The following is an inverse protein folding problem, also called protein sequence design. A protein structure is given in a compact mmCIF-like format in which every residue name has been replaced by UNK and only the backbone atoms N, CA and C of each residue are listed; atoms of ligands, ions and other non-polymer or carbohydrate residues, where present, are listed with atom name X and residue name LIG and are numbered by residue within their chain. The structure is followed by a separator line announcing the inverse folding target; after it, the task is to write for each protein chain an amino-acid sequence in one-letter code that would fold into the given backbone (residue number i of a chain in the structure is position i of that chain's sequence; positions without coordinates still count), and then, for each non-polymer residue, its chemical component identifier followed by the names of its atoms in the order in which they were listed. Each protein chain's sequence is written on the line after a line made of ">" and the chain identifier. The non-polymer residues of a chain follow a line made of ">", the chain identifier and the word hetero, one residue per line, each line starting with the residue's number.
data_IF_367057698867
#
_entry.id   IF_367057698867
#
_cell.length_a   1.000
_cell.length_b   1.000
_cell.length_c   1.000
_cell.angle_alpha   90.00
_cell.angle_beta   90.00
_cell.angle_gamma   90.00
#
_symmetry.space_group_name_H-M   'P 1'
#
loop_
_entity.id
_entity.type
_entity.pdbx_description
1 polymer ?
#
# COMPACT_ATOMS: atom_id res chain seq x y z
N UNK A 1 -11.09 11.78 5.54
CA UNK A 1 -9.80 12.13 5.28
C UNK A 1 -8.44 12.76 6.04
N UNK A 2 -9.13 14.21 7.02
CA UNK A 2 -7.89 14.37 7.47
C UNK A 2 -7.15 13.33 8.92
N UNK A 3 -8.20 12.79 8.97
CA UNK A 3 -8.20 11.59 10.53
C UNK A 3 -6.74 10.77 10.13
N UNK A 4 -7.26 10.04 8.43
CA UNK A 4 -6.48 8.66 7.79
C UNK A 4 -5.13 9.52 7.63
N UNK A 5 -4.96 10.82 7.44
CA UNK A 5 -3.71 11.25 6.77
C UNK A 5 -2.46 11.44 8.25
N UNK A 6 -3.46 11.64 9.26
CA UNK A 6 -2.90 11.77 10.67
C UNK A 6 -2.64 10.01 11.50
N UNK A 7 -3.38 8.82 10.88
CA UNK A 7 -3.07 8.00 11.36
C UNK A 7 -2.07 7.28 10.32
N UNK A 8 -1.98 7.62 9.25
CA UNK A 8 -1.22 6.74 7.87
C UNK A 8 0.67 7.78 8.31
N UNK A 9 0.41 8.82 8.95
CA UNK A 9 1.85 9.99 9.41
C UNK A 9 2.35 9.02 11.00
N UNK A 10 1.24 8.88 11.82
CA UNK A 10 1.54 7.90 12.75
C UNK A 10 1.98 6.57 12.92
N UNK A 11 2.07 6.31 11.61
CA UNK A 11 2.25 4.72 10.90
C UNK A 11 1.35 3.58 11.64
N UNK A 12 -0.14 4.10 11.37
CA UNK A 12 -1.44 3.45 12.08
C UNK A 12 -1.97 3.47 10.63
N UNK A 13 -1.53 2.72 9.77
CA UNK A 13 -2.09 2.75 8.14
C UNK A 13 -3.27 2.86 7.69
N UNK A 14 -4.26 3.36 7.54
CA UNK A 14 -5.58 2.88 7.51
C UNK A 14 -5.74 2.34 5.88
N UNK A 15 -4.58 1.73 5.06
CA UNK A 15 -4.69 1.50 3.78
C UNK A 15 -4.85 3.03 2.94
N UNK A 16 -4.97 2.61 2.16
CA UNK A 16 -5.47 3.82 1.03
C UNK A 16 -6.34 5.03 1.78
N UNK A 17 -6.06 6.26 1.61
CA UNK A 17 -6.46 7.90 2.11
C UNK A 17 -7.98 7.37 0.79
N UNK A 18 -8.71 7.51 1.46
CA UNK A 18 -10.26 7.45 0.52
C UNK A 18 -11.23 8.29 0.93
N UNK A 19 -10.53 9.18 1.77
CA UNK A 19 -11.54 10.04 2.26
C UNK A 19 -12.71 9.61 3.34
N UNK A 20 -13.01 8.36 3.41
CA UNK A 20 -14.17 7.26 3.85
C UNK A 20 -14.26 6.85 5.11
N UNK A 21 -14.55 6.43 6.00
CA UNK A 21 -14.86 5.85 7.15
C UNK A 21 -15.31 4.33 6.80
N UNK A 22 -14.55 3.27 7.52
CA UNK A 22 -14.50 2.19 7.00
C UNK A 22 -13.50 1.21 7.61
N UNK A 23 -14.05 -0.33 7.52
CA UNK A 23 -12.82 -0.90 8.66
C UNK A 23 -11.47 -1.24 8.10
N UNK A 24 -11.15 -0.79 7.27
CA UNK A 24 -9.22 -0.09 7.62
C UNK A 24 -9.00 1.04 8.54
N UNK A 25 -9.74 1.82 8.30
CA UNK A 25 -9.91 3.48 9.56
C UNK A 25 -9.88 3.01 10.47
N UNK A 26 -11.10 1.94 11.22
CA UNK A 26 -11.14 1.24 12.41
C UNK A 26 -9.83 0.80 12.91
N UNK A 27 -9.78 -0.39 12.32
CA UNK A 27 -8.43 -1.00 12.19
C UNK A 27 -6.80 0.13 12.85
N UNK A 28 -7.17 0.99 11.41
CA UNK A 28 -5.60 2.06 12.30
C UNK A 28 -6.01 2.17 13.02
N UNK A 29 -7.15 3.27 13.43
CA UNK A 29 -7.70 3.76 15.06
C UNK A 29 -7.48 2.79 16.18
N UNK A 30 -7.50 1.08 16.11
CA UNK A 30 -7.32 0.53 16.82
C UNK A 30 -5.67 0.22 16.67
N UNK A 31 -5.00 0.19 16.41
CA UNK A 31 -3.55 0.48 15.85
C UNK A 31 -2.95 1.32 16.56
N UNK A 32 -3.02 2.81 16.34
CA UNK A 32 -2.52 3.73 16.85
C UNK A 32 -3.06 4.01 19.01
N UNK A 33 -4.58 3.45 18.76
CA UNK A 33 -4.56 3.68 20.52
C UNK A 33 -3.61 2.61 21.07
N UNK A 34 -3.03 1.70 20.58
CA UNK A 34 -2.19 0.26 20.46
C UNK A 34 -1.24 0.90 21.16
N UNK A 35 -0.52 1.76 19.65
CA UNK A 35 0.76 2.12 20.09
C UNK A 35 0.57 3.56 21.22
N UNK A 36 -0.22 3.78 21.44
CA UNK A 36 -0.42 5.37 22.41
C UNK A 36 -0.71 4.74 24.09
N UNK A 37 -0.52 3.33 24.04
CA UNK A 37 -0.98 2.87 25.47
C UNK A 37 -2.53 3.33 25.48
N UNK A 38 -3.76 3.28 25.01
CA UNK A 38 -5.10 4.05 24.96
C UNK A 38 -5.59 2.56 24.79
N UNK A 39 -7.13 2.81 25.26
CA UNK A 39 -8.20 1.50 25.43
C UNK A 39 -8.27 1.06 23.73
N UNK A 40 -8.12 0.34 23.77
CA UNK A 40 -8.16 -0.60 22.06
C UNK A 40 -9.74 -0.69 21.58
N UNK A 41 -10.60 0.04 21.39
CA UNK A 41 -11.99 0.22 21.32
C UNK A 41 -12.53 0.73 20.19
N UNK A 42 -11.33 1.19 18.93
CA UNK A 42 -11.70 1.43 17.66
C UNK A 42 -12.04 2.65 17.07
N UNK A 43 -12.69 3.37 18.51
CA UNK A 43 -13.39 4.37 18.61
C UNK A 43 -12.58 5.74 18.26
N UNK A 44 -12.94 6.59 17.68
CA UNK A 44 -12.47 7.89 17.66
C UNK A 44 -13.24 9.17 18.26
N UNK A 45 -13.02 8.77 19.74
CA UNK A 45 -13.10 9.83 20.78
C UNK A 45 -12.24 10.91 20.87
N UNK A 46 -12.80 11.39 21.87
CA UNK A 46 -12.32 12.76 22.30
C UNK A 46 -10.40 12.50 23.08
N UNK A 47 -10.38 11.26 23.66
CA UNK A 47 -8.91 11.07 23.99
C UNK A 47 -7.75 10.67 22.71
N UNK A 48 -8.45 9.86 21.99
CA UNK A 48 -7.84 9.53 20.30
C UNK A 48 -7.75 11.11 19.63
N UNK A 49 -9.04 11.22 19.59
CA UNK A 49 -8.26 12.50 18.63
C UNK A 49 -7.78 13.87 18.88
N UNK A 50 -7.62 13.81 20.47
CA UNK A 50 -6.41 14.97 21.47
C UNK A 50 -5.38 14.47 20.54
N UNK A 51 -5.13 13.53 20.84
CA UNK A 51 -3.65 12.53 20.54
C UNK A 51 -2.91 13.21 19.50
N UNK A 52 -3.79 12.25 18.30
CA UNK A 52 -4.16 12.33 16.76
C UNK A 52 -3.90 13.62 16.55
N UNK A 53 -4.70 14.77 16.69
CA UNK A 53 -4.80 16.63 16.56
C UNK A 53 -3.35 17.34 16.97
N UNK A 54 -2.43 16.08 17.63
CA UNK A 54 -0.99 17.42 18.58
C UNK A 54 -0.03 17.38 17.13
N UNK A 55 -0.17 16.44 16.28
CA UNK A 55 0.11 16.75 14.66
C UNK A 55 -0.94 17.81 13.82
N UNK A 56 -0.46 19.41 14.07
CA UNK A 56 -1.54 20.74 14.15
C UNK A 56 -0.80 20.86 12.30
N UNK A 57 -0.19 19.36 11.41
CA UNK A 57 0.23 19.99 9.94
C UNK A 57 -0.80 20.20 9.19
N UNK A 58 -1.27 20.30 7.95
CA UNK A 58 -2.23 20.20 6.89
C UNK A 58 -2.07 18.75 6.64
N UNK A 59 -3.31 18.62 6.52
CA UNK A 59 -3.66 17.12 5.76
C UNK A 59 -3.19 16.70 4.13
N UNK A 60 -3.23 18.39 3.87
CA UNK A 60 -3.30 18.07 2.75
C UNK A 60 -2.08 19.11 1.72
N UNK A 61 -1.11 19.18 0.60
CA UNK A 61 -0.44 19.94 0.54
C UNK A 61 -0.73 20.11 -1.55
N UNK A 62 -0.39 21.34 -1.86
CA UNK A 62 0.06 21.31 -3.10
C UNK A 62 1.10 20.81 -3.51
N UNK A 63 0.88 20.28 -4.72
CA UNK A 63 2.01 19.69 -5.59
C UNK A 63 1.81 19.88 -7.33
N UNK A 64 3.35 20.26 -7.64
CA UNK A 64 3.43 20.76 -9.05
C UNK A 64 3.37 19.53 -9.93
N UNK A 65 2.84 19.34 -11.14
CA UNK A 65 3.22 18.42 -11.87
C UNK A 65 4.66 18.77 -12.67
N UNK A 66 5.29 17.56 -12.46
CA UNK A 66 6.22 17.31 -13.45
C UNK A 66 6.49 16.91 -14.65
N UNK A 67 7.41 17.25 -15.60
CA UNK A 67 7.38 16.78 -16.45
C UNK A 67 7.22 15.51 -16.48
N UNK A 68 7.91 14.75 -15.74
CA UNK A 68 8.04 13.61 -15.57
C UNK A 68 7.17 12.58 -14.64
N UNK A 69 6.30 13.51 -14.23
CA UNK A 69 5.17 12.62 -13.82
C UNK A 69 3.84 12.67 -15.07
N UNK A 70 4.21 13.53 -15.94
CA UNK A 70 3.07 13.42 -17.59
C UNK A 70 3.61 12.64 -18.54
N UNK A 71 5.08 12.64 -18.40
CA UNK A 71 5.53 11.74 -19.63
C UNK A 71 5.48 10.33 -19.07
N UNK A 72 5.41 9.72 -18.01
CA UNK A 72 5.50 8.38 -17.42
C UNK A 72 6.62 7.83 -17.15
N UNK A 73 6.60 6.34 -17.68
CA UNK A 73 5.92 5.32 -18.36
C UNK A 73 4.74 4.87 -18.20
N UNK A 74 3.89 4.83 -19.13
CA UNK A 74 2.37 4.44 -18.35
C UNK A 74 1.71 3.46 -19.47
N UNK A 75 0.77 2.70 -19.18
CA UNK A 75 0.10 1.06 -19.52
C UNK A 75 -0.92 1.55 -19.51
N UNK A 76 -1.66 2.72 -20.78
CA UNK A 76 -3.24 3.00 -19.81
C UNK A 76 -4.28 1.57 -19.84
N UNK A 77 -4.21 0.98 -20.67
CA UNK A 77 -4.54 -0.61 -20.48
C UNK A 77 -4.14 -1.49 -20.19
N UNK A 78 -4.49 -2.16 -18.92
CA UNK A 78 -3.48 -3.63 -18.63
C UNK A 78 -4.86 -4.24 -18.68
N UNK A 79 -4.27 -5.46 -19.37
CA UNK A 79 -4.86 -6.79 -19.41
C UNK A 79 -4.67 -7.46 -17.99
N UNK A 80 -6.18 -8.25 -17.82
CA UNK A 80 -6.40 -9.14 -16.28
C UNK A 80 -5.60 -10.23 -16.66
N UNK A 81 -5.55 -10.83 -18.13
CA UNK A 81 -5.44 -11.98 -17.80
C UNK A 81 -3.47 -12.39 -18.03
N UNK A 82 -2.61 -13.10 -16.93
CA UNK A 82 -1.16 -13.14 -16.88
C UNK A 82 -0.59 -13.55 -18.80
N UNK A 83 -1.28 -14.33 -19.73
CA UNK A 83 -0.56 -14.09 -20.81
C UNK A 83 -0.29 -13.44 -21.52
N UNK A 84 -1.53 -12.38 -21.30
CA UNK A 84 -1.57 -11.22 -22.20
C UNK A 84 -0.24 -10.29 -20.98
N UNK A 85 -0.90 -9.85 -20.21
CA UNK A 85 0.48 -9.23 -19.49
C UNK A 85 1.43 -9.52 -19.91
N UNK A 86 2.48 -11.15 -19.56
CA UNK A 86 3.41 -11.08 -20.09
C UNK A 86 4.20 -11.00 -21.44
N UNK A 87 2.85 -10.42 -22.23
CA UNK A 87 3.75 -9.94 -23.70
C UNK A 87 3.91 -8.57 -23.46
N UNK A 88 3.56 -7.74 -22.60
CA UNK A 88 4.07 -6.43 -22.18
C UNK A 88 5.31 -6.02 -22.09
N UNK A 89 5.85 -5.12 -22.27
CA UNK A 89 7.22 -4.26 -21.59
C UNK A 89 7.67 -4.00 -20.32
N UNK A 90 6.30 -3.15 -19.96
CA UNK A 90 6.27 -3.23 -18.62
C UNK A 90 4.85 -3.25 -17.75
N UNK A 91 4.71 -3.87 -16.76
CA UNK A 91 3.13 -3.21 -15.85
C UNK A 91 3.23 -1.87 -15.30
N UNK A 92 3.21 -0.81 -15.99
CA UNK A 92 3.55 0.14 -15.49
C UNK A 92 2.05 0.87 -15.20
N UNK A 93 1.89 2.22 -14.87
CA UNK A 93 0.85 2.92 -13.80
C UNK A 93 -0.02 2.72 -15.18
N UNK A 94 -1.12 3.15 -14.77
CA UNK A 94 -2.10 3.49 -16.25
C UNK A 94 -2.00 4.54 -16.57
N UNK A 95 -1.68 6.03 -15.97
CA UNK A 95 -1.61 7.31 -16.03
C UNK A 95 -0.88 8.44 -14.92
N UNK A 96 -0.95 9.46 -14.93
CA UNK A 96 0.11 9.74 -13.60
C UNK A 96 -1.24 10.01 -12.51
N UNK A 97 -2.52 9.92 -12.84
CA UNK A 97 -3.20 10.11 -11.17
C UNK A 97 -3.20 8.83 -10.61
N UNK A 98 -3.05 7.64 -10.97
CA UNK A 98 -2.92 6.18 -10.72
C UNK A 98 -1.67 6.24 -9.51
N UNK A 99 -0.71 6.69 -10.47
CA UNK A 99 0.83 7.15 -10.20
C UNK A 99 0.73 7.75 -8.82
N UNK A 100 0.79 9.09 -8.84
CA UNK A 100 0.16 10.15 -7.62
C UNK A 100 -0.60 9.35 -6.78
N UNK A 101 -1.58 8.96 -7.02
CA UNK A 101 -2.03 8.44 -5.43
C UNK A 101 -1.43 7.53 -5.26
N UNK A 102 -0.93 6.58 -5.46
CA UNK A 102 -0.06 5.70 -4.96
C UNK A 102 1.19 5.96 -3.97
N UNK A 103 1.63 7.33 -4.81
CA UNK A 103 3.18 8.21 -4.29
C UNK A 103 2.17 8.67 -2.83
N UNK A 104 1.40 9.18 -2.42
CA UNK A 104 0.78 9.92 -1.86
C UNK A 104 -0.20 9.31 -0.78
N UNK A 105 -0.34 8.03 -1.05
CA UNK A 105 -0.86 7.10 -0.33
C UNK A 105 -2.88 7.32 -0.51
N UNK A 106 -2.83 7.89 -1.45
CA UNK A 106 -3.92 8.33 -1.91
C UNK A 106 -4.98 7.03 -2.98
N UNK A 107 -6.20 6.84 -2.63
CA UNK A 107 -7.13 6.23 -3.60
C UNK A 107 -7.06 6.96 -4.62
N UNK A 108 -7.16 6.35 -5.90
CA UNK A 108 -7.25 7.13 -7.17
C UNK A 108 -8.47 8.09 -7.44
N UNK A 109 -9.59 7.90 -7.40
CA UNK A 109 -10.86 8.62 -7.09
C UNK A 109 -10.59 9.66 -6.31
N UNK A 110 -10.19 8.90 -5.08
CA UNK A 110 -9.89 10.55 -4.03
C UNK A 110 -9.12 11.70 -4.97
N UNK A 111 -7.76 11.51 -5.07
CA UNK A 111 -6.92 12.26 -6.04
C UNK A 111 -7.91 13.11 -7.30
N UNK A 112 -8.67 12.49 -7.94
CA UNK A 112 -9.50 13.13 -8.77
C UNK A 112 -10.34 13.87 -8.23
N UNK A 113 -11.14 13.22 -7.48
CA UNK A 113 -12.15 14.07 -6.83
C UNK A 113 -11.51 15.50 -6.01
N UNK A 114 -10.71 15.06 -5.67
CA UNK A 114 -9.93 16.82 -4.72
C UNK A 114 -9.10 17.64 -6.16
N UNK A 115 -9.12 16.88 -7.19
CA UNK A 115 -7.94 18.10 -8.36
C UNK A 115 -9.86 17.94 -9.37
N UNK A 116 -10.78 18.48 -9.23
CA UNK A 116 -11.57 18.41 -10.64
C UNK A 116 -11.21 18.83 -11.61
N UNK A 117 -10.57 19.99 -11.70
CA UNK A 117 -10.21 21.02 -12.87
C UNK A 117 -8.82 20.14 -13.10
N UNK A 118 -8.16 19.64 -12.91
CA UNK A 118 -7.23 18.74 -13.07
C UNK A 118 -6.85 18.29 -14.63
N UNK A 119 -5.79 18.48 -15.17
CA UNK A 119 -5.26 17.55 -16.33
C UNK A 119 -4.42 16.96 -15.88
N UNK A 120 -3.91 15.73 -15.77
CA UNK A 120 -3.35 14.75 -15.23
C UNK A 120 -1.77 14.77 -16.51
N UNK A 121 -2.55 15.06 -17.22
CA UNK A 121 -1.79 15.06 -18.59
C UNK A 121 -0.69 16.74 -18.93
N UNK A 122 -1.03 17.31 -18.45
CA UNK A 122 -0.50 18.93 -18.42
C UNK A 122 0.44 18.94 -17.12
N UNK A 123 1.82 19.60 -17.76
CA UNK A 123 3.01 20.14 -16.68
C UNK A 123 2.59 21.01 -16.25
N UNK A 124 3.31 21.51 -15.01
CA UNK A 124 3.00 22.52 -14.35
C UNK A 124 2.10 23.09 -13.85
N UNK A 125 0.79 22.19 -13.52
CA UNK A 125 -0.46 22.02 -13.06
C UNK A 125 -0.47 21.79 -11.52
N UNK A 126 -1.00 23.39 -10.59
CA UNK A 126 -1.09 22.14 -9.24
C UNK A 126 -2.22 21.59 -8.89
N UNK A 127 -1.79 20.30 -8.14
CA UNK A 127 -3.07 19.86 -7.94
C UNK A 127 -2.74 19.57 -6.17
N UNK A 128 -3.75 19.44 -5.46
CA UNK A 128 -3.60 19.10 -4.04
C UNK A 128 -3.51 17.38 -3.97
N UNK A 129 -2.36 16.97 -2.63
CA UNK A 129 -2.27 15.99 -2.78
C UNK A 129 -2.43 15.43 -1.10
N UNK A 130 -2.91 14.33 -0.64
CA UNK A 130 -2.23 14.20 0.75
C UNK A 130 -1.09 14.33 1.15
N UNK A 131 -1.06 15.05 2.31
CA UNK A 131 0.57 14.80 3.37
C UNK A 131 1.00 13.87 3.97
N UNK A 132 1.56 12.23 3.47
CA UNK A 132 1.70 11.48 4.63
C UNK A 132 3.01 11.75 5.46
N UNK A 133 3.67 12.89 4.90
CA UNK A 133 4.46 13.41 6.18
C UNK A 133 6.10 13.12 5.61
N UNK A 134 7.16 12.38 6.62
CA UNK A 134 8.34 12.17 6.22
C UNK A 134 8.34 10.44 6.44
N UNK A 135 9.62 10.34 5.63
CA UNK A 135 9.67 8.47 4.97
C UNK A 135 10.00 7.91 6.61
N UNK A 136 9.72 7.07 6.95
CA UNK A 136 9.85 6.53 8.02
C UNK A 136 11.40 5.99 8.13
N UNK A 137 12.04 6.37 9.13
CA UNK A 137 13.69 5.99 9.20
C UNK A 137 14.12 4.93 10.06
N UNK A 138 13.19 4.63 10.60
CA UNK A 138 12.78 3.35 12.04
C UNK A 138 12.80 2.01 11.42
N UNK A 139 14.39 1.15 11.95
CA UNK A 139 14.96 -0.01 11.72
C UNK A 139 13.71 -0.55 12.27
N UNK A 140 12.98 -1.72 11.77
CA UNK A 140 12.25 -3.02 11.83
C UNK A 140 13.57 -3.94 12.02
N UNK A 141 12.69 -4.87 13.38
CA UNK A 141 13.52 -6.00 14.15
C UNK A 141 12.53 -7.14 13.36
N UNK A 142 11.67 -7.02 13.90
CA UNK A 142 10.54 -8.29 13.67
C UNK A 142 9.07 -7.88 12.96
N UNK A 143 8.92 -8.75 11.71
CA UNK A 143 7.50 -8.63 11.24
C UNK A 143 6.73 -9.53 11.85
N UNK A 144 5.14 -8.92 12.00
CA UNK A 144 4.07 -10.41 12.56
C UNK A 144 3.06 -9.63 11.43
N UNK A 145 2.51 -10.91 10.95
CA UNK A 145 1.35 -11.10 10.46
C UNK A 145 0.20 -11.74 10.99
N UNK A 146 -0.65 -11.35 11.13
CA UNK A 146 -2.03 -11.99 11.94
C UNK A 146 -3.44 -11.85 11.07
N UNK A 147 -2.87 -13.23 10.67
CA UNK A 147 -3.88 -14.08 9.71
C UNK A 147 -5.90 -13.45 10.36
N UNK A 148 -5.96 -13.45 11.94
CA UNK A 148 -7.35 -13.07 11.90
C UNK A 148 -7.78 -12.08 12.28
N UNK A 149 -6.85 -11.34 12.17
CA UNK A 149 -7.08 -9.59 12.09
C UNK A 149 -6.66 -8.93 10.64
N UNK A 150 -6.23 -9.75 9.87
CA UNK A 150 -6.21 -9.29 8.30
C UNK A 150 -5.18 -8.09 8.39
N UNK A 151 -3.93 -8.01 9.22
CA UNK A 151 -3.00 -6.83 9.75
C UNK A 151 -1.23 -7.57 9.69
N UNK A 152 -0.65 -6.57 9.10
CA UNK A 152 0.42 -6.43 9.52
C UNK A 152 1.14 -5.63 10.39
N UNK A 153 2.27 -6.30 11.54
CA UNK A 153 2.61 -5.41 12.76
C UNK A 153 4.39 -5.73 12.05
N UNK A 154 5.10 -4.15 12.35
CA UNK A 154 6.09 -4.25 12.40
C UNK A 154 6.45 -3.77 14.29
N UNK A 155 7.49 -4.45 14.42
CA UNK A 155 8.05 -3.90 15.59
C UNK A 155 9.93 -3.55 15.64
N UNK A 156 9.98 -2.80 16.08
CA UNK A 156 11.42 -2.53 16.45
C UNK A 156 12.09 -3.38 17.98
N UNK A 157 13.57 -3.14 17.65
CA UNK A 157 13.89 -4.14 18.53
C UNK A 157 13.97 -4.48 20.11
N UNK A 158 13.43 -3.09 20.08
CA UNK A 158 12.81 -2.52 21.61
C UNK A 158 11.49 -3.43 22.20
N UNK A 159 10.76 -4.20 20.98
CA UNK A 159 9.31 -4.65 21.12
C UNK A 159 8.01 -3.31 20.63
N UNK A 160 8.80 -2.02 20.46
CA UNK A 160 7.32 -0.99 20.34
C UNK A 160 6.94 -1.50 18.72
N UNK A 161 5.93 -1.52 18.54
CA UNK A 161 5.07 -0.93 17.13
C UNK A 161 5.85 0.15 16.52
N UNK A 162 6.08 0.34 15.38
CA UNK A 162 6.85 0.95 14.79
C UNK A 162 5.78 1.13 13.40
N UNK A 163 4.93 0.13 12.81
CA UNK A 163 4.23 0.22 11.24
C UNK A 163 2.93 -0.98 12.06
N UNK A 164 1.70 -0.23 11.40
CA UNK A 164 1.03 -1.10 11.26
C UNK A 164 -0.29 -1.30 9.93
N UNK A 165 -0.04 -2.22 9.36
CA UNK A 165 -1.24 -2.04 8.24
C UNK A 165 -1.67 -3.13 7.70
N UNK A 166 -2.95 -2.79 7.27
CA UNK A 166 -4.21 -3.58 7.02
C UNK A 166 -3.31 -4.56 6.14
N UNK A 167 -3.88 -5.87 6.11
CA UNK A 167 -3.24 -6.74 4.73
C UNK A 167 -4.16 -7.75 4.50
N UNK A 168 -4.25 -7.92 3.33
CA UNK A 168 -5.02 -9.39 2.66
C UNK A 168 -4.22 -10.53 2.74
N UNK A 169 -4.78 -11.15 3.25
CA UNK A 169 -4.01 -12.76 3.69
C UNK A 169 -4.65 -13.90 3.11
N UNK A 170 -3.84 -14.51 2.53
CA UNK A 170 -4.46 -15.42 1.43
C UNK A 170 -5.67 -16.33 2.01
N UNK A 171 -6.97 -16.71 1.23
CA UNK A 171 -7.85 -17.44 1.83
C UNK A 171 -7.53 -18.63 2.09
N UNK A 172 -8.90 -19.04 2.44
CA UNK A 172 -8.89 -20.66 2.79
C UNK A 172 -8.62 -21.66 1.42
N UNK A 173 -8.99 -21.10 0.45
CA UNK A 173 -8.71 -21.95 -0.96
C UNK A 173 -7.18 -22.21 -1.27
N UNK A 174 -6.54 -20.88 -0.90
CA UNK A 174 -4.87 -20.36 -1.14
C UNK A 174 -4.44 -20.21 0.04
N UNK A 175 -4.33 -20.81 1.40
CA UNK A 175 -3.61 -20.58 2.59
C UNK A 175 -2.35 -20.35 2.29
N UNK A 176 -2.57 -18.91 3.45
CA UNK A 176 -1.05 -18.52 3.36
C UNK A 176 -0.53 -19.19 4.55
N UNK A 177 1.00 -19.50 4.53
CA UNK A 177 1.76 -20.50 5.95
C UNK A 177 1.87 -19.34 6.92
N UNK A 178 1.30 -20.53 7.97
CA UNK A 178 1.59 -20.32 9.52
C UNK A 178 2.85 -20.07 10.26
N UNK A 179 3.55 -19.69 10.83
CA UNK A 179 5.18 -20.07 11.88
C UNK A 179 5.84 -19.15 11.63
N UNK A 180 7.25 -18.98 11.68
CA UNK A 180 8.44 -18.42 11.37
C UNK A 180 8.93 -18.44 10.05
N UNK A 181 9.24 -17.21 9.91
CA UNK A 181 10.05 -17.18 8.36
C UNK A 181 10.89 -16.44 8.92
N UNK A 182 12.18 -16.48 7.63
CA UNK A 182 13.14 -15.18 7.61
C UNK A 182 13.34 -14.11 6.13
N UNK A 183 13.43 -13.10 6.56
CA UNK A 183 13.51 -12.11 5.30
C UNK A 183 14.46 -12.49 5.00
N UNK A 184 14.68 -12.91 3.38
CA UNK A 184 15.53 -13.46 2.63
C UNK A 184 16.22 -12.04 1.45
N UNK A 185 15.54 -10.99 1.29
CA UNK A 185 16.02 -9.91 0.77
C UNK A 185 14.47 -8.89 0.13
N UNK A 186 14.74 -8.39 -0.57
CA UNK A 186 13.89 -7.46 -1.19
C UNK A 186 14.09 -7.15 -2.51
N UNK A 187 13.06 -6.83 -3.49
CA UNK A 187 13.01 -6.34 -4.37
C UNK A 187 11.95 -4.93 -5.04
N UNK A 188 13.04 -3.98 -5.69
CA UNK A 188 11.71 -3.41 -6.04
C UNK A 188 11.08 -3.50 -7.51
N UNK A 189 10.12 -3.39 -8.20
CA UNK A 189 9.53 -3.42 -9.05
C UNK A 189 9.77 -4.76 -9.65
N UNK A 190 9.41 -6.23 -8.96
CA UNK A 190 9.56 -7.18 -8.85
C UNK A 190 9.20 -8.01 -10.32
N UNK A 191 9.82 -8.55 -11.19
CA UNK A 191 9.33 -9.85 -12.26
C UNK A 191 8.54 -10.68 -11.31
N UNK A 192 7.64 -11.31 -11.89
CA UNK A 192 6.95 -12.41 -11.36
C UNK A 192 6.80 -13.40 -12.22
N UNK A 193 7.34 -14.85 -11.62
CA UNK A 193 7.31 -15.86 -11.62
C UNK A 193 6.31 -16.68 -11.72
N UNK A 194 5.10 -17.22 -12.74
CA UNK A 194 4.37 -17.65 -12.29
C UNK A 194 4.06 -19.30 -12.85
N UNK A 195 3.96 -20.21 -11.97
CA UNK A 195 3.86 -21.66 -12.30
C UNK A 195 2.26 -21.90 -11.74
N UNK A 196 1.66 -22.53 -12.61
CA UNK A 196 0.19 -22.61 -12.30
C UNK A 196 0.40 -23.97 -11.39
N UNK A 197 1.18 -25.06 -11.73
CA UNK A 197 1.47 -25.75 -10.45
C UNK A 197 2.24 -25.54 -9.41
N UNK A 198 2.14 -24.47 -9.22
CA UNK A 198 2.73 -24.04 -7.49
C UNK A 198 2.32 -23.08 -7.11
N UNK A 199 1.68 -22.23 -7.55
CA UNK A 199 0.79 -20.70 -7.14
C UNK A 199 -0.65 -21.22 -6.73
N UNK A 200 -1.00 -21.05 -8.60
CA UNK A 200 -2.28 -21.27 -8.46
C UNK A 200 -2.86 -21.34 -10.03
N UNK A 201 -4.14 -21.52 -10.93
CA UNK A 201 -3.77 -21.56 -11.78
C UNK A 201 -5.22 -19.93 -12.18
N UNK A 202 -4.22 -19.34 -12.59
CA UNK A 202 -4.99 -18.01 -13.13
C UNK A 202 -5.64 -18.43 -14.61
N UNK A 203 -7.06 -17.97 -14.61
CA UNK A 203 -7.66 -18.05 -16.13
C UNK A 203 -7.65 -19.71 -16.58
N UNK A 204 -7.19 -19.51 -17.64
CA UNK A 204 -7.44 -20.44 -18.59
C UNK A 204 -5.55 -20.99 -18.57
N UNK A 205 -4.47 -20.13 -18.00
CA UNK A 205 -3.19 -20.05 -18.21
C UNK A 205 -2.50 -21.34 -17.79
N UNK A 206 -2.00 -22.39 -18.50
CA UNK A 206 -1.25 -23.80 -17.95
C UNK A 206 0.31 -23.86 -17.91
N UNK A 207 0.81 -22.74 -18.34
CA UNK A 207 1.96 -23.07 -19.13
C UNK A 207 2.89 -21.82 -17.60
N UNK A 208 4.14 -22.08 -17.82
CA UNK A 208 4.61 -21.04 -16.87
C UNK A 208 5.00 -19.88 -17.70
N UNK A 209 4.68 -18.41 -16.61
CA UNK A 209 5.02 -17.13 -17.61
C UNK A 209 5.98 -16.31 -16.78
N UNK A 210 7.16 -15.68 -17.16
CA UNK A 210 7.45 -14.22 -16.36
C UNK A 210 6.39 -13.13 -16.98
N UNK A 211 6.00 -12.62 -16.22
CA UNK A 211 5.61 -11.20 -16.19
C UNK A 211 6.99 -10.04 -16.10
N UNK A 212 6.36 -9.24 -16.99
CA UNK A 212 7.31 -7.64 -16.56
C UNK A 212 7.29 -7.10 -15.13
N UNK A 213 8.52 -6.03 -14.58
CA UNK A 213 8.08 -6.11 -13.73
C UNK A 213 6.92 -4.39 -13.99
N UNK A 214 6.95 -4.14 -12.88
CA UNK A 214 6.20 -2.82 -12.40
C UNK A 214 4.83 -2.95 -11.19
N UNK A 215 4.78 -1.70 -10.92
CA UNK A 215 3.63 -1.07 -9.77
C UNK A 215 2.98 -2.12 -9.76
N UNK A 216 1.86 -2.39 -11.16
CA UNK A 216 0.54 -2.97 -11.09
C UNK A 216 1.32 -4.18 -11.78
N UNK A 217 1.83 -5.08 -11.15
CA UNK A 217 2.44 -6.55 -11.09
C UNK A 217 1.97 -7.39 -10.36
N UNK A 218 1.72 -8.78 -10.06
CA UNK A 218 1.15 -9.37 -8.65
C UNK A 218 1.31 -9.40 -7.99
N UNK A 219 2.37 -8.73 -7.72
CA UNK A 219 3.04 -8.44 -6.50
C UNK A 219 3.34 -7.14 -5.92
N UNK A 220 2.78 -6.42 -6.76
CA UNK A 220 2.50 -4.80 -6.53
C UNK A 220 4.43 -4.09 -6.73
N UNK A 221 4.81 -2.62 -6.43
CA UNK A 221 5.80 -2.33 -6.58
C UNK A 221 7.10 -2.79 -5.74
N UNK A 222 7.12 -3.72 -4.79
CA UNK A 222 8.05 -3.90 -3.54
C UNK A 222 7.74 -5.46 -3.50
N UNK A 223 8.84 -5.87 -3.62
CA UNK A 223 8.45 -7.62 -3.11
C UNK A 223 9.62 -8.27 -1.64
N UNK A 224 8.86 -8.59 -0.56
CA UNK A 224 9.88 -9.08 0.63
C UNK A 224 9.88 -10.43 0.23
N UNK A 225 11.29 -11.10 0.07
CA UNK A 225 10.82 -12.57 -0.11
C UNK A 225 11.14 -13.37 1.20
N UNK A 226 10.47 -14.46 1.65
CA UNK A 226 10.43 -14.92 2.70
C UNK A 226 11.14 -16.49 2.51
N UNK A 227 11.71 -16.91 3.80
CA UNK A 227 12.22 -18.51 3.64
C UNK A 227 11.31 -19.58 3.11
N UNK A 228 9.95 -19.14 3.05
CA UNK A 228 9.19 -19.98 2.72
C UNK A 228 9.56 -19.78 1.44
N UNK A 229 9.30 -21.02 0.10
CA UNK A 229 9.56 -20.64 -1.41
C UNK A 229 8.01 -20.46 -1.57
N UNK A 230 8.02 -19.13 -2.63
CA UNK A 230 6.79 -19.00 -3.17
C UNK A 230 5.87 -18.14 -2.00
N UNK A 231 6.49 -17.42 -1.16
CA UNK A 231 5.74 -16.40 -0.15
C UNK A 231 6.59 -15.15 0.20
N UNK A 232 5.95 -14.24 -0.14
CA UNK A 232 6.41 -13.28 0.74
C UNK A 232 5.30 -11.79 1.16
N UNK A 233 6.00 -10.61 1.52
CA UNK A 233 5.33 -9.75 1.81
C UNK A 233 5.40 -8.14 0.64
#
# INVERSE_FOLDING_TARGET
>A
MRVQVLLDRAHASPGVIDGRSGGNTDKAVRAYEQMQGLKEDGALDEEVWSKLSADAGPAVKTYQLTKEDVAGPYVPELPSDYAEMAKLDRLAYRDAAEMLAERFHMDEALIRSLNPEADFKTEDQTILVADPGADPETKVDRIVVDKSKGELIAYAEDGRIVLMDPATIGSEDTPSPSGTMKVKGSAREPTYEYDPKKNFQQGKNRKKLTLPPGPNGPVGSVWIDLSKPTYGI
#
